data_IF_534039129823
#
_entry.id   IF_534039129823
#
_cell.length_a   1.000
_cell.length_b   1.000
_cell.length_c   1.000
_cell.angle_alpha   90.00
_cell.angle_beta   90.00
_cell.angle_gamma   90.00
#
_symmetry.space_group_name_H-M   'P 1'
#
loop_
_entity.id
_entity.type
_entity.pdbx_description
1 polymer ?
#
# COMPACT_ATOMS: atom_id res chain seq x y z
N UNK A 1 -4.74 6.31 12.47
CA UNK A 1 -4.06 7.38 11.48
C UNK A 1 -4.40 6.97 9.87
N UNK A 2 -3.67 8.26 9.38
CA UNK A 2 -3.95 8.14 8.03
C UNK A 2 -2.70 7.58 6.79
N UNK A 3 -3.24 6.87 6.09
CA UNK A 3 -2.26 5.89 5.12
C UNK A 3 -1.53 7.10 4.09
N UNK A 4 -0.16 7.76 4.41
CA UNK A 4 0.04 8.52 3.46
C UNK A 4 0.21 7.94 2.08
N UNK A 5 0.01 6.84 1.68
CA UNK A 5 -0.16 6.18 0.64
C UNK A 5 -1.19 6.35 -0.58
N UNK A 6 -2.88 5.42 0.20
CA UNK A 6 -4.01 6.20 -0.42
C UNK A 6 -4.85 6.94 0.17
N UNK A 7 -4.70 7.41 1.76
CA UNK A 7 -4.90 8.42 2.00
C UNK A 7 -6.05 8.40 3.32
N UNK A 8 -6.63 6.69 3.19
CA UNK A 8 -7.09 6.34 4.15
C UNK A 8 -6.98 6.13 5.20
N UNK A 9 -7.96 7.32 5.84
CA UNK A 9 -7.63 7.24 7.75
C UNK A 9 -8.35 5.68 8.44
N UNK A 10 -7.75 5.17 9.32
CA UNK A 10 -7.97 3.64 9.59
C UNK A 10 -7.49 3.78 11.33
N UNK A 11 -8.03 2.83 11.70
CA UNK A 11 -7.04 2.26 13.29
C UNK A 11 -5.99 2.24 13.77
N UNK A 12 -5.14 2.54 14.52
CA UNK A 12 -3.54 2.81 14.45
C UNK A 12 -2.99 1.65 15.06
N UNK A 13 -4.32 0.99 15.55
CA UNK A 13 -3.72 -0.72 16.05
C UNK A 13 -3.74 -1.36 14.40
N UNK A 14 -4.21 -1.37 13.75
CA UNK A 14 -4.34 -2.41 12.58
C UNK A 14 -2.54 -2.02 11.92
N UNK A 15 -1.41 -3.33 11.72
CA UNK A 15 -0.40 -3.23 11.31
C UNK A 15 -0.44 -3.05 9.56
N UNK A 16 -1.80 -3.11 9.32
CA UNK A 16 -1.85 -3.14 7.87
C UNK A 16 -3.00 -2.03 7.18
N UNK A 17 -2.54 -1.21 6.47
CA UNK A 17 -3.32 -0.56 5.48
C UNK A 17 -5.17 -1.42 5.13
N UNK A 18 -6.33 -1.19 5.60
CA UNK A 18 -7.48 -1.95 4.89
C UNK A 18 -7.62 -1.64 3.60
N UNK A 19 -7.49 -0.81 3.13
CA UNK A 19 -7.90 -0.26 1.51
C UNK A 19 -6.59 -0.79 0.66
N UNK A 20 -5.04 -0.28 0.89
CA UNK A 20 -4.01 -0.55 0.22
C UNK A 20 -3.19 -2.22 0.36
N UNK A 21 -3.16 -2.44 1.76
CA UNK A 21 -2.93 -3.44 2.32
C UNK A 21 -1.32 -2.77 2.26
N UNK A 22 -0.80 -1.41 2.77
CA UNK A 22 0.46 -1.30 3.12
C UNK A 22 0.69 -1.73 4.65
N UNK A 23 1.65 -2.89 4.79
CA UNK A 23 2.47 -2.70 5.78
C UNK A 23 2.88 -1.37 6.96
N UNK A 24 2.97 -1.35 8.52
CA UNK A 24 3.60 -0.10 9.10
C UNK A 24 4.27 -1.13 10.09
N UNK A 25 5.70 -0.61 10.70
CA UNK A 25 6.09 -1.29 11.55
C UNK A 25 5.77 -0.68 13.34
N UNK A 26 6.06 -0.97 14.15
CA UNK A 26 5.58 -0.82 15.50
C UNK A 26 6.27 0.43 15.96
N UNK A 27 6.73 0.98 14.98
CA UNK A 27 7.29 2.85 15.50
C UNK A 27 6.57 3.78 14.53
N UNK A 28 5.08 3.06 13.64
CA UNK A 28 4.50 3.78 12.72
C UNK A 28 5.53 4.42 12.11
N UNK A 29 6.25 4.27 11.53
CA UNK A 29 7.42 3.97 10.38
C UNK A 29 6.54 3.58 9.44
N UNK A 30 6.59 4.14 8.12
CA UNK A 30 6.38 3.16 6.96
C UNK A 30 7.30 2.26 6.59
N UNK A 31 6.95 1.04 6.94
CA UNK A 31 7.82 -0.05 6.32
C UNK A 31 7.64 0.24 5.03
N UNK A 32 8.68 0.43 3.83
CA UNK A 32 8.80 0.24 2.66
C UNK A 32 8.29 -1.09 1.77
N UNK A 33 7.26 -1.06 1.86
CA UNK A 33 6.60 -2.67 1.89
C UNK A 33 5.81 -2.77 0.40
N UNK A 34 6.60 -3.58 -0.60
CA UNK A 34 6.32 -3.96 -1.67
C UNK A 34 4.93 -4.18 -2.11
N UNK A 35 4.52 -3.57 -2.77
CA UNK A 35 2.99 -3.69 -3.15
C UNK A 35 2.56 -4.93 -4.00
N UNK A 36 1.87 -6.51 -3.87
CA UNK A 36 1.67 -7.12 -4.89
C UNK A 36 0.63 -6.67 -5.66
N UNK A 37 0.56 -6.45 -6.81
CA UNK A 37 -0.24 -6.67 -7.85
C UNK A 37 -1.45 -7.48 -7.77
N UNK A 38 -2.45 -7.19 -7.41
CA UNK A 38 -4.02 -8.26 -7.75
C UNK A 38 -4.32 -8.63 -9.10
N UNK A 39 -3.62 -8.10 -9.82
CA UNK A 39 -3.83 -8.56 -11.45
C UNK A 39 -3.19 -9.16 -12.13
N UNK A 40 -1.91 -8.65 -11.66
CA UNK A 40 -0.58 -9.64 -12.16
C UNK A 40 0.56 -10.74 -11.17
N UNK A 41 0.16 -10.11 -10.11
CA UNK A 41 0.62 -10.94 -8.90
C UNK A 41 2.46 -10.59 -8.93
N UNK A 42 2.72 -9.60 -9.86
CA UNK A 42 4.08 -8.21 -9.90
C UNK A 42 4.26 -7.62 -8.57
N UNK A 43 5.63 -7.93 -7.44
CA UNK A 43 6.17 -7.35 -6.55
C UNK A 43 6.09 -5.71 -7.12
N UNK A 44 5.51 -4.35 -6.43
CA UNK A 44 6.08 -3.01 -7.17
C UNK A 44 6.35 -2.34 -5.80
N UNK A 45 7.20 -1.24 -6.21
CA UNK A 45 7.41 -0.26 -5.26
C UNK A 45 6.61 0.59 -4.24
N UNK A 46 6.63 0.39 -2.90
CA UNK A 46 5.75 1.46 -2.46
C UNK A 46 5.67 2.60 -3.12
N UNK A 47 4.37 3.32 -3.26
CA UNK A 47 4.11 5.02 -3.91
C UNK A 47 4.12 4.97 -5.32
N UNK A 48 4.07 3.60 -6.36
CA UNK A 48 4.01 3.99 -7.51
C UNK A 48 2.45 4.07 -7.93
N UNK A 49 2.03 4.64 -8.63
CA UNK A 49 0.01 4.82 -8.83
C UNK A 49 -0.33 3.60 -10.05
N UNK A 50 0.51 3.05 -10.10
CA UNK A 50 0.33 1.90 -11.26
C UNK A 50 1.48 0.54 -11.50
N UNK A 51 0.92 -0.80 -11.73
CA UNK A 51 1.96 -1.80 -11.58
C UNK A 51 3.02 -1.54 -13.15
N UNK A 52 4.50 -1.43 -12.32
CA UNK A 52 5.52 -1.39 -13.34
C UNK A 52 5.60 -2.43 -14.29
N UNK A 53 4.20 -3.94 -14.34
CA UNK A 53 4.72 -5.09 -14.99
C UNK A 53 3.58 -4.88 -16.03
N UNK A 54 2.13 -4.86 -15.33
CA UNK A 54 1.06 -5.49 -16.23
C UNK A 54 0.50 -3.69 -16.72
N UNK A 55 0.91 -2.54 -16.05
CA UNK A 55 0.48 -1.35 -15.79
C UNK A 55 -1.15 -0.90 -15.39
N UNK A 56 -1.69 -2.03 -14.96
CA UNK A 56 -3.22 -1.89 -13.92
C UNK A 56 -2.29 -0.70 -12.95
N UNK A 57 -3.70 0.55 -12.89
CA UNK A 57 -3.43 1.31 -12.00
C UNK A 57 -3.80 0.81 -10.60
N UNK A 58 -3.28 1.01 -9.39
CA UNK A 58 -3.77 0.24 -8.03
C UNK A 58 -4.29 1.77 -7.52
N UNK A 59 -5.49 0.62 -7.07
CA UNK A 59 -6.79 1.98 -6.71
C UNK A 59 -6.00 2.69 -5.63
N UNK A 60 -6.15 3.86 -6.33
CA UNK A 60 -5.65 5.63 -5.07
C UNK A 60 -7.43 6.24 -5.71
N UNK A 61 -8.53 5.88 -4.75
CA UNK A 61 -9.32 6.44 -4.73
C UNK A 61 -10.01 6.13 -3.70
#
# INVERSE_FOLDING_TARGET
>A
MVCKFCGESFDDVLRECPNCGISFDETGVLKEADYICPVCGAENPPGERKCSFCCSLFPSQ
#
